data_IF_100058489294
#
_entry.id   IF_100058489294
#
_cell.length_a   1.000
_cell.length_b   1.000
_cell.length_c   1.000
_cell.angle_alpha   90.00
_cell.angle_beta   90.00
_cell.angle_gamma   90.00
#
_symmetry.space_group_name_H-M   'P 1'
#
loop_
_entity.id
_entity.type
_entity.pdbx_description
1 polymer ?
#
# COMPACT_ATOMS: atom_id res chain seq x y z
N UNK A 1 -26.10 -0.50 -0.48
CA UNK A 1 -26.37 -1.59 -1.14
C UNK A 1 -24.74 -1.79 -1.82
N UNK A 2 -24.28 -2.57 -1.84
CA UNK A 2 -23.03 -2.71 -2.55
C UNK A 2 -22.92 -3.16 -4.11
N UNK A 3 -22.12 -2.06 -4.75
CA UNK A 3 -22.13 -2.49 -6.46
C UNK A 3 -21.04 -3.06 -6.95
N UNK A 4 -20.88 -4.17 -7.86
CA UNK A 4 -19.40 -4.96 -7.72
C UNK A 4 -19.32 -4.93 -9.08
N UNK A 5 -18.04 -5.02 -9.56
CA UNK A 5 -17.32 -4.93 -10.85
C UNK A 5 -17.47 -3.02 -11.66
N UNK A 6 -16.98 -2.52 -10.64
CA UNK A 6 -17.02 -1.27 -11.11
C UNK A 6 -15.54 -1.30 -12.13
N UNK A 7 -15.74 -1.13 -13.34
CA UNK A 7 -14.18 -1.02 -14.27
C UNK A 7 -13.95 0.08 -14.78
N UNK A 8 -15.21 1.05 -15.22
CA UNK A 8 -14.96 2.49 -16.01
C UNK A 8 -15.62 3.55 -15.39
N UNK A 9 -15.15 4.64 -15.28
CA UNK A 9 -15.63 5.86 -15.11
C UNK A 9 -17.01 5.90 -15.05
N UNK A 10 -17.78 5.92 -16.21
CA UNK A 10 -18.87 6.43 -16.61
C UNK A 10 -19.79 5.11 -15.84
N UNK A 11 -19.56 3.56 -15.31
CA UNK A 11 -20.10 3.05 -14.64
C UNK A 11 -19.75 3.56 -13.08
N UNK A 12 -19.11 4.39 -12.40
CA UNK A 12 -19.11 4.38 -11.28
C UNK A 12 -20.08 5.97 -11.42
N UNK A 13 -20.14 6.48 -12.55
CA UNK A 13 -20.92 7.87 -12.58
C UNK A 13 -22.34 7.72 -12.26
N UNK A 14 -23.04 6.59 -12.99
CA UNK A 14 -24.07 5.99 -12.76
C UNK A 14 -24.39 5.50 -11.40
N UNK A 15 -23.24 5.24 -10.72
CA UNK A 15 -23.69 4.55 -9.33
C UNK A 15 -24.16 6.14 -8.37
N UNK A 16 -23.62 6.49 -8.84
CA UNK A 16 -23.24 8.17 -8.01
C UNK A 16 -24.85 9.09 -8.24
N UNK A 17 -25.09 8.53 -9.32
CA UNK A 17 -26.36 9.59 -10.10
C UNK A 17 -27.49 8.44 -9.03
N UNK A 18 -27.43 7.44 -8.75
CA UNK A 18 -28.36 6.48 -8.38
C UNK A 18 -27.92 6.24 -6.58
N UNK A 19 -27.22 7.27 -5.93
CA UNK A 19 -26.85 7.04 -4.86
C UNK A 19 -26.43 5.94 -4.21
N UNK A 20 -25.67 5.39 -4.81
CA UNK A 20 -25.21 3.62 -3.92
C UNK A 20 -24.04 4.51 -3.08
N UNK A 21 -23.96 3.86 -1.71
CA UNK A 21 -23.11 4.17 -1.03
C UNK A 21 -21.76 3.30 -1.24
N UNK A 22 -21.87 2.29 -1.43
CA UNK A 22 -20.66 1.12 -1.72
C UNK A 22 -20.23 0.48 -2.88
N UNK A 23 -19.34 0.15 -3.57
CA UNK A 23 -18.87 0.13 -4.54
C UNK A 23 -17.79 -0.96 -4.72
N UNK A 24 -17.11 -1.88 -5.41
CA UNK A 24 -16.39 -2.98 -5.24
C UNK A 24 -15.92 -3.01 -7.15
N UNK A 25 -14.52 -2.37 -7.58
CA UNK A 25 -13.81 -2.73 -8.55
C UNK A 25 -12.47 -2.69 -9.30
N UNK A 26 -12.43 -2.94 -9.93
CA UNK A 26 -10.55 -2.82 -10.75
C UNK A 26 -10.85 -1.17 -10.44
N UNK A 27 -11.44 -0.26 -10.98
CA UNK A 27 -11.42 0.84 -11.42
C UNK A 27 -10.87 1.64 -9.92
N UNK A 28 -11.68 1.35 -8.75
CA UNK A 28 -11.89 1.70 -7.33
C UNK A 28 -10.02 0.83 -6.84
N UNK A 29 -9.94 0.10 -7.30
CA UNK A 29 -8.56 -1.10 -6.44
C UNK A 29 -8.73 -2.26 -6.82
N UNK A 30 -7.39 -2.79 -6.77
CA UNK A 30 -6.54 -4.03 -7.21
C UNK A 30 -7.31 -5.17 -6.00
N UNK A 31 -8.07 -5.95 -5.82
CA UNK A 31 -7.80 -7.10 -4.59
C UNK A 31 -6.41 -7.27 -4.24
N UNK A 32 -6.82 -7.15 -2.56
CA UNK A 32 -5.03 -7.27 -2.18
C UNK A 32 -5.16 -8.50 -1.73
N UNK A 33 -3.63 -9.10 -1.36
CA UNK A 33 -3.22 -10.42 -0.87
C UNK A 33 -4.12 -10.24 1.07
N UNK A 34 -4.34 -11.08 2.02
CA UNK A 34 -5.07 -10.92 3.22
C UNK A 34 -3.79 -11.16 3.82
N UNK A 35 -3.63 -9.58 4.44
CA UNK A 35 -2.45 -8.76 5.07
C UNK A 35 -1.16 -7.78 4.72
N UNK A 36 -2.08 -7.99 3.45
CA UNK A 36 -1.56 -6.27 3.05
C UNK A 36 -2.31 -5.25 2.91
N UNK A 37 -2.24 -4.45 3.98
CA UNK A 37 -3.62 -3.30 3.54
C UNK A 37 -2.41 -1.84 2.91
N UNK A 38 -3.44 -0.99 2.35
CA UNK A 38 -3.10 0.32 1.86
C UNK A 38 -2.35 1.08 2.65
N UNK A 39 -2.36 1.30 4.48
CA UNK A 39 -2.07 1.70 5.42
C UNK A 39 -0.19 1.26 5.82
N UNK A 40 -0.75 -0.25 5.43
CA UNK A 40 0.86 -0.67 5.70
C UNK A 40 1.82 -0.53 4.42
N UNK A 41 1.04 -0.74 3.03
CA UNK A 41 2.09 -0.30 1.99
C UNK A 41 2.69 1.34 2.41
N UNK A 42 1.68 2.14 2.64
CA UNK A 42 1.97 3.45 2.11
C UNK A 42 3.11 3.68 3.66
N UNK A 43 3.34 2.69 4.94
CA UNK A 43 3.67 2.92 5.95
C UNK A 43 5.22 1.99 5.29
N UNK A 44 5.18 1.55 4.83
CA UNK A 44 6.47 0.51 4.77
C UNK A 44 7.59 1.58 3.64
N UNK A 45 6.73 1.97 2.26
CA UNK A 45 6.96 2.93 1.93
C UNK A 45 7.84 4.35 2.44
N UNK A 46 7.31 4.76 3.37
CA UNK A 46 7.73 6.39 3.97
C UNK A 46 8.94 5.43 5.04
N UNK A 47 8.57 4.05 5.86
CA UNK A 47 9.71 3.80 5.85
C UNK A 47 11.19 3.54 5.67
N UNK A 48 11.28 3.28 4.09
CA UNK A 48 11.96 2.63 3.64
C UNK A 48 12.79 4.19 2.73
N UNK A 49 11.93 5.27 2.55
CA UNK A 49 12.64 6.46 2.18
C UNK A 49 13.34 6.97 2.93
N UNK A 50 13.26 6.65 4.26
CA UNK A 50 13.73 7.05 5.83
C UNK A 50 14.81 7.03 5.82
N UNK A 51 15.48 5.75 5.51
CA UNK A 51 16.42 5.16 5.52
C UNK A 51 16.74 4.60 6.82
N UNK A 52 15.64 4.15 7.30
CA UNK A 52 15.30 3.37 8.93
C UNK A 52 15.27 1.45 8.53
N UNK A 53 16.06 1.36 8.89
CA UNK A 53 16.31 -0.14 9.05
C UNK A 53 15.42 -0.61 9.49
N UNK A 54 15.01 -1.71 8.65
CA UNK A 54 13.41 -2.55 9.30
C UNK A 54 14.43 -3.48 10.23
N UNK A 55 13.94 -3.59 11.42
CA UNK A 55 14.15 -4.46 13.07
C UNK A 55 13.46 -5.78 12.15
N UNK A 56 14.08 -6.63 11.86
CA UNK A 56 13.31 -8.01 11.83
C UNK A 56 14.16 -8.47 12.80
N UNK A 57 13.25 -9.98 13.22
CA UNK A 57 13.59 -10.61 14.70
C UNK A 57 14.51 -11.83 14.50
N UNK A 58 14.92 -11.59 13.54
CA UNK A 58 16.35 -12.94 13.59
C UNK A 58 17.44 -12.28 12.77
N UNK A 59 17.65 -11.12 12.54
CA UNK A 59 19.28 -11.02 12.57
C UNK A 59 20.02 -9.50 13.15
N UNK A 60 20.35 -9.63 14.35
CA UNK A 60 20.97 -8.63 15.41
C UNK A 60 22.23 -8.83 14.90
N UNK A 61 23.04 -8.62 13.59
CA UNK A 61 24.06 -8.43 13.26
C UNK A 61 24.07 -6.74 13.14
N UNK A 62 24.71 -5.64 13.72
CA UNK A 62 25.23 -4.66 13.34
C UNK A 62 26.02 -4.66 12.20
N UNK A 63 25.75 -4.14 10.53
CA UNK A 63 26.93 -4.06 9.99
C UNK A 63 27.27 -2.87 10.08
N UNK A 64 28.68 -2.95 10.93
CA UNK A 64 29.48 -1.56 11.57
C UNK A 64 29.56 -0.95 9.98
N UNK A 65 29.57 0.74 10.60
CA UNK A 65 29.53 2.16 9.80
C UNK A 65 30.79 1.56 9.08
N UNK A 66 31.22 1.57 7.60
CA UNK A 66 32.30 1.35 7.21
C UNK A 66 32.74 2.62 7.17
N UNK A 67 34.07 2.64 8.06
CA UNK A 67 35.13 4.02 8.59
C UNK A 67 35.89 3.90 7.09
N UNK A 68 35.24 4.30 5.76
CA UNK A 68 36.15 4.87 4.70
C UNK A 68 36.69 6.35 5.30
N UNK A 69 38.28 6.29 6.03
CA UNK A 69 38.71 7.27 5.28
C UNK A 69 40.24 7.01 4.72
N UNK A 70 40.09 7.58 3.39
CA UNK A 70 41.60 7.22 2.70
C UNK A 70 42.29 8.24 3.56
N UNK A 71 43.57 7.74 3.96
CA UNK A 71 44.45 8.71 3.67
C UNK A 71 45.80 8.68 3.49
#
# INVERSE_FOLDING_TARGET
MLAEGVETQAQLDTLLEEQCDEAQGYLLGKPQAMGETVVEKAAKRRWERRGVLRISRETMRPLRRGRQNDG
#
